data_IF_207370835436
#
_entry.id   IF_207370835436
#
_cell.length_a   1.000
_cell.length_b   1.000
_cell.length_c   1.000
_cell.angle_alpha   90.00
_cell.angle_beta   90.00
_cell.angle_gamma   90.00
#
_symmetry.space_group_name_H-M   'P 1'
#
loop_
_entity.id
_entity.type
_entity.pdbx_description
1 polymer ?
#
# COMPACT_ATOMS: atom_id res chain seq x y z
N UNK A 1 -22.61 7.11 -6.44
CA UNK A 1 -21.60 6.99 -5.51
C UNK A 1 -21.25 8.26 -4.49
N UNK A 2 -20.86 9.25 -5.94
CA UNK A 2 -20.99 11.18 -5.31
C UNK A 2 -21.89 11.02 -4.39
N UNK A 3 -23.21 10.86 -4.95
CA UNK A 3 -24.66 11.50 -4.49
C UNK A 3 -24.60 10.70 -2.99
N UNK A 4 -24.42 9.80 -2.70
CA UNK A 4 -24.31 8.91 -1.65
C UNK A 4 -23.65 9.36 -0.93
N UNK A 5 -21.88 9.54 -1.17
CA UNK A 5 -21.15 10.48 -0.55
C UNK A 5 -21.75 11.86 -0.15
N UNK A 6 -22.01 12.57 -0.94
CA UNK A 6 -22.93 13.93 -0.55
C UNK A 6 -23.98 13.62 0.33
N UNK A 7 -25.09 13.06 0.23
CA UNK A 7 -25.85 12.49 0.50
C UNK A 7 -25.77 12.02 2.52
N UNK A 8 -24.31 11.50 2.47
CA UNK A 8 -24.33 11.18 3.76
C UNK A 8 -23.25 12.11 4.84
N UNK A 9 -22.57 13.00 3.75
CA UNK A 9 -21.72 13.66 4.89
C UNK A 9 -22.41 14.66 5.01
N UNK A 10 -23.89 15.42 4.47
CA UNK A 10 -24.33 16.17 4.10
C UNK A 10 -25.76 16.12 5.31
N UNK A 11 -26.03 15.20 5.52
CA UNK A 11 -27.00 14.28 6.54
C UNK A 11 -26.92 13.91 7.86
N UNK A 12 -25.15 13.97 8.07
CA UNK A 12 -24.86 14.12 9.38
C UNK A 12 -24.98 14.89 10.22
N UNK A 13 -25.93 15.11 11.22
CA UNK A 13 -26.43 15.86 12.27
C UNK A 13 -24.99 16.11 13.28
N UNK A 14 -23.63 15.80 12.71
CA UNK A 14 -22.96 15.79 13.58
C UNK A 14 -21.71 17.20 13.56
N UNK A 15 -21.43 17.97 14.36
CA UNK A 15 -20.52 19.48 13.91
C UNK A 15 -18.97 19.06 13.58
N UNK A 16 -19.54 19.58 11.92
CA UNK A 16 -18.85 18.81 11.00
C UNK A 16 -18.08 19.74 10.19
N UNK A 17 -17.23 20.79 11.29
CA UNK A 17 -16.46 21.87 10.75
C UNK A 17 -15.23 21.16 9.95
N UNK A 18 -14.46 19.90 10.04
CA UNK A 18 -13.10 19.61 9.25
C UNK A 18 -13.56 19.04 7.81
N UNK A 19 -15.03 18.16 7.95
CA UNK A 19 -15.24 17.35 7.08
C UNK A 19 -16.01 17.81 5.75
N UNK A 20 -16.54 18.68 6.03
CA UNK A 20 -17.73 19.97 5.00
C UNK A 20 -16.01 20.74 4.66
N UNK A 21 -15.26 21.37 5.76
CA UNK A 21 -14.46 22.13 4.99
C UNK A 21 -13.57 21.48 3.99
N UNK A 22 -13.15 20.15 4.31
CA UNK A 22 -12.86 19.13 3.23
C UNK A 22 -13.51 19.21 1.84
N UNK A 23 -14.94 19.07 1.95
CA UNK A 23 -15.56 18.85 0.80
C UNK A 23 -15.86 20.19 -0.09
N UNK A 24 -15.56 21.37 0.92
CA UNK A 24 -15.94 22.77 0.27
C UNK A 24 -14.93 23.32 -0.65
N UNK A 25 -13.70 22.91 -0.05
CA UNK A 25 -12.43 23.00 -0.52
C UNK A 25 -12.07 22.20 -1.87
N UNK A 26 -12.88 20.76 -1.80
CA UNK A 26 -12.74 20.12 -3.27
C UNK A 26 -13.80 19.16 -3.43
N UNK A 27 -14.69 20.26 -4.36
CA UNK A 27 -15.77 19.88 -5.04
C UNK A 27 -15.76 18.56 -5.16
N UNK A 28 -14.75 17.68 -5.28
CA UNK A 28 -14.65 16.76 -6.11
C UNK A 28 -13.98 15.56 -4.83
N UNK A 29 -14.21 14.92 -4.59
CA UNK A 29 -13.94 13.89 -3.05
C UNK A 29 -12.53 13.02 -4.07
N UNK A 30 -11.51 12.89 -3.55
CA UNK A 30 -10.52 11.79 -3.97
C UNK A 30 -10.83 10.47 -4.18
N UNK A 31 -10.60 9.52 -5.17
CA UNK A 31 -10.39 7.95 -5.37
C UNK A 31 -10.16 7.53 -4.14
N UNK A 32 -9.80 8.09 -3.40
CA UNK A 32 -8.74 7.33 -1.76
C UNK A 32 -10.21 7.56 -0.88
N UNK A 33 -10.11 9.07 -0.72
CA UNK A 33 -11.70 9.27 -0.36
C UNK A 33 -13.08 8.57 -0.26
N UNK A 34 -13.43 8.30 -1.44
CA UNK A 34 -14.41 7.41 -2.17
C UNK A 34 -13.88 5.85 -1.20
N UNK A 35 -13.31 5.41 -1.83
CA UNK A 35 -12.67 4.33 -0.59
C UNK A 35 -12.82 3.90 0.71
N UNK A 36 -12.18 5.08 1.05
CA UNK A 36 -12.22 5.00 2.93
C UNK A 36 -13.74 5.01 3.09
N UNK A 37 -14.85 6.39 2.93
CA UNK A 37 -16.30 6.55 3.03
C UNK A 37 -16.66 5.25 2.76
N UNK A 38 -16.06 4.25 1.68
CA UNK A 38 -17.42 2.94 1.26
C UNK A 38 -17.13 1.85 2.33
N UNK A 39 -15.80 1.88 2.54
CA UNK A 39 -15.10 0.95 3.86
C UNK A 39 -15.55 1.24 5.24
N UNK A 40 -16.08 2.69 5.34
CA UNK A 40 -16.78 3.08 6.83
C UNK A 40 -18.02 2.78 6.52
N UNK A 41 -19.08 2.88 5.89
CA UNK A 41 -20.36 2.15 5.13
C UNK A 41 -20.49 0.67 5.86
N UNK A 42 -19.66 0.26 5.33
CA UNK A 42 -19.86 -1.38 5.13
C UNK A 42 -19.40 -2.19 6.34
N UNK A 43 -18.52 -1.50 6.84
CA UNK A 43 -18.23 -1.80 8.33
C UNK A 43 -19.20 -0.75 9.40
N UNK A 44 -20.15 -0.19 9.44
CA UNK A 44 -21.51 0.14 9.89
C UNK A 44 -20.68 1.07 10.85
N UNK A 45 -19.52 2.16 10.13
CA UNK A 45 -18.90 3.05 10.92
C UNK A 45 -18.23 2.60 12.34
N UNK A 46 -17.70 1.35 12.36
CA UNK A 46 -17.38 0.73 13.60
C UNK A 46 -15.36 0.27 13.05
N UNK A 47 -14.88 0.57 13.85
CA UNK A 47 -13.02 -0.66 13.77
C UNK A 47 -13.51 -2.45 14.16
N UNK A 48 -13.32 -2.71 13.21
CA UNK A 48 -13.08 -4.31 12.96
C UNK A 48 -12.65 -4.97 14.06
N UNK A 49 -11.60 -4.27 14.79
CA UNK A 49 -10.60 -5.16 15.73
C UNK A 49 -10.80 -3.90 17.47
N UNK A 50 -11.66 -3.25 17.40
CA UNK A 50 -11.50 -2.26 18.56
C UNK A 50 -13.72 -2.45 19.05
N UNK A 51 -14.04 -2.67 17.88
CA UNK A 51 -15.47 -2.30 17.90
C UNK A 51 -15.94 -0.69 17.83
N UNK A 52 -15.07 0.10 18.16
CA UNK A 52 -15.05 1.58 18.63
C UNK A 52 -15.70 1.90 17.37
N UNK A 53 -16.54 3.09 17.96
CA UNK A 53 -17.12 3.93 16.52
C UNK A 53 -16.02 4.79 15.67
N UNK A 54 -16.25 5.02 14.44
CA UNK A 54 -15.24 5.96 13.53
C UNK A 54 -16.20 7.47 13.02
N UNK A 55 -15.51 8.24 14.17
CA UNK A 55 -16.72 9.50 13.36
C UNK A 55 -16.66 9.93 12.53
N UNK A 56 -17.11 10.68 11.94
CA UNK A 56 -16.76 10.75 9.91
C UNK A 56 -15.94 12.05 10.09
N UNK A 57 -16.24 13.16 11.01
CA UNK A 57 -15.17 13.91 10.84
C UNK A 57 -13.88 13.31 11.28
N UNK A 58 -13.70 12.46 11.68
CA UNK A 58 -12.16 11.92 11.84
C UNK A 58 -11.52 11.05 11.01
N UNK A 59 -12.82 10.72 10.25
CA UNK A 59 -12.45 9.32 9.08
C UNK A 59 -11.64 9.68 8.02
N UNK A 60 -11.35 10.64 7.78
CA UNK A 60 -10.27 11.69 6.97
C UNK A 60 -8.97 11.89 7.38
N UNK A 61 -8.97 11.85 8.49
CA UNK A 61 -7.91 12.68 9.28
C UNK A 61 -6.70 11.45 9.25
N UNK A 62 -5.59 11.25 9.94
CA UNK A 62 -4.41 10.76 10.02
C UNK A 62 -4.66 9.55 11.50
N UNK A 63 -5.98 10.00 12.05
CA UNK A 63 -6.32 8.56 13.07
C UNK A 63 -6.61 7.34 12.80
N UNK A 64 -6.86 7.63 11.55
CA UNK A 64 -7.58 6.35 10.87
C UNK A 64 -7.14 5.78 9.54
N UNK A 65 -6.58 4.53 9.23
CA UNK A 65 -6.19 4.03 7.96
C UNK A 65 -7.08 3.46 7.71
N UNK A 66 -6.82 3.02 5.55
CA UNK A 66 -7.06 1.66 5.62
C UNK A 66 -6.07 1.00 5.58
N UNK A 67 -6.25 -0.21 6.26
CA UNK A 67 -5.57 -1.27 6.74
C UNK A 67 -6.01 -2.93 5.77
N UNK A 68 -5.07 -3.13 5.48
CA UNK A 68 -5.05 -4.83 4.99
C UNK A 68 -5.48 -5.81 5.83
N UNK A 69 -6.44 -6.20 5.53
CA UNK A 69 -6.74 -7.83 6.70
C UNK A 69 -5.24 -8.80 6.51
N UNK A 70 -5.26 -9.16 5.20
CA UNK A 70 -3.84 -9.97 4.81
C UNK A 70 -3.05 -9.07 4.40
N UNK A 71 -1.84 -8.75 5.17
CA UNK A 71 -0.32 -7.64 4.48
C UNK A 71 -0.36 -7.93 3.39
N UNK A 72 -0.14 -7.10 2.38
CA UNK A 72 0.41 -7.13 1.24
C UNK A 72 1.54 -8.15 1.15
N UNK A 73 2.78 -7.62 2.15
CA UNK A 73 3.72 -8.13 2.37
C UNK A 73 3.88 -10.02 2.38
N UNK A 74 2.62 -10.46 2.63
CA UNK A 74 2.35 -11.79 2.91
C UNK A 74 1.84 -12.36 1.59
N UNK A 75 0.81 -11.61 1.38
CA UNK A 75 -0.64 -11.70 -0.04
C UNK A 75 -0.94 -10.87 -0.49
N UNK A 76 -0.17 -10.65 -2.11
CA UNK A 76 -0.44 -9.32 -2.92
C UNK A 76 -1.87 -9.27 -3.60
N UNK A 77 -2.91 -8.47 -2.41
CA UNK A 77 -4.20 -8.70 -2.49
C UNK A 77 -4.52 -7.41 -2.61
N UNK A 78 -4.88 -6.21 -3.44
CA UNK A 78 -5.20 -4.75 -2.62
C UNK A 78 -6.48 -4.77 -3.18
N UNK A 79 -7.54 -5.54 -3.68
CA UNK A 79 -9.36 -5.67 -4.00
C UNK A 79 -9.59 -4.78 -2.30
N UNK A 80 -10.94 -4.72 -2.88
CA UNK A 80 -11.66 -3.81 -1.86
C UNK A 80 -12.13 -4.82 -0.35
N UNK A 81 -11.94 -5.97 -0.76
CA UNK A 81 -12.39 -7.48 0.05
C UNK A 81 -11.06 -7.57 0.93
N UNK A 82 -9.93 -7.46 0.75
CA UNK A 82 -9.23 -6.86 2.16
C UNK A 82 -8.38 -6.19 2.56
N UNK A 83 -9.43 -4.98 2.41
CA UNK A 83 -9.76 -3.60 3.13
C UNK A 83 -10.54 -3.31 4.13
N UNK A 84 -9.98 -2.92 5.20
CA UNK A 84 -10.84 -2.21 6.76
C UNK A 84 -10.13 -1.01 6.76
N UNK A 85 -11.21 -0.76 7.68
CA UNK A 85 -10.53 0.93 8.14
C UNK A 85 -9.86 0.84 9.64
N UNK A 86 -8.95 1.03 10.52
CA UNK A 86 -8.74 0.93 11.89
C UNK A 86 -7.78 2.13 12.52
N UNK A 87 -7.95 2.56 13.69
CA UNK A 87 -7.45 3.50 14.08
C UNK A 87 -5.71 3.14 13.71
N UNK A 88 -5.03 4.07 13.30
CA UNK A 88 -3.56 3.80 13.25
C UNK A 88 -2.39 3.54 13.93
N UNK A 89 -3.05 3.55 15.15
CA UNK A 89 -2.04 3.07 16.56
C UNK A 89 -2.40 1.54 15.94
N UNK A 90 -3.50 0.96 16.08
CA UNK A 90 -4.18 -0.29 16.02
C UNK A 90 -3.39 -1.07 14.81
N UNK A 91 -3.31 -0.77 13.53
CA UNK A 91 -2.62 -0.87 12.36
C UNK A 91 -1.35 -1.22 12.92
N UNK A 92 -0.64 -0.31 13.49
CA UNK A 92 0.39 -0.09 13.62
C UNK A 92 1.18 -1.34 14.31
N UNK A 93 -0.03 -1.69 15.56
CA UNK A 93 0.47 -2.78 16.19
C UNK A 93 0.42 -4.18 15.82
N UNK A 94 -0.70 -4.54 14.66
CA UNK A 94 -1.21 -5.46 13.92
C UNK A 94 -0.22 -5.30 13.19
N UNK A 95 0.91 -4.91 12.23
CA UNK A 95 1.91 -4.54 11.61
C UNK A 95 1.21 -6.36 10.47
N UNK A 96 2.23 -7.25 10.39
CA UNK A 96 1.98 -8.33 9.55
C UNK A 96 1.47 -9.47 9.91
N UNK A 97 0.86 -9.20 11.06
CA UNK A 97 -0.59 -10.40 11.22
C UNK A 97 -1.75 -10.22 10.54
N UNK A 98 -2.32 -11.53 10.79
CA UNK A 98 -3.54 -11.52 9.78
C UNK A 98 -4.80 -11.49 10.84
N UNK A 99 -5.88 -10.71 10.16
CA UNK A 99 -7.17 -10.39 11.29
C UNK A 99 -7.65 -10.85 12.34
N UNK A 100 -7.42 -12.28 12.53
CA UNK A 100 -7.68 -13.08 13.51
C UNK A 100 -6.68 -13.60 14.25
N UNK A 101 -5.51 -14.01 13.36
CA UNK A 101 -4.34 -14.21 14.46
C UNK A 101 -3.47 -12.92 14.91
N UNK A 102 -4.06 -11.71 14.87
CA UNK A 102 -3.94 -10.75 15.39
C UNK A 102 -4.66 -10.39 16.63
N UNK A 103 -5.89 -10.92 17.02
CA UNK A 103 -7.12 -10.83 17.84
C UNK A 103 -6.34 -11.94 18.61
N UNK A 104 -6.22 -13.14 18.20
CA UNK A 104 -5.83 -13.88 19.19
C UNK A 104 -4.46 -13.33 20.24
N UNK A 105 -3.42 -13.35 19.42
CA UNK A 105 -2.34 -12.43 19.71
C UNK A 105 -2.42 -11.44 21.07
N UNK A 106 -3.22 -10.16 20.75
CA UNK A 106 -3.67 -8.79 21.46
C UNK A 106 -4.94 -8.77 22.03
N UNK A 107 -5.54 -9.54 21.90
CA UNK A 107 -6.65 -9.32 22.58
C UNK A 107 -7.22 -8.75 24.29
N UNK A 108 -7.65 -7.83 24.40
CA UNK A 108 -7.34 -7.51 25.76
C UNK A 108 -6.46 -6.13 26.20
N UNK A 109 -5.58 -6.58 25.46
CA UNK A 109 -4.24 -4.72 25.04
C UNK A 109 -5.28 -3.56 24.88
N UNK A 110 -4.92 -2.30 25.67
CA UNK A 110 -5.25 -1.42 25.70
C UNK A 110 -4.22 -0.63 24.86
N UNK A 111 -4.52 0.10 23.41
CA UNK A 111 -3.69 1.01 22.43
C UNK A 111 -3.86 2.50 22.42
N UNK A 112 -2.74 3.17 22.92
CA UNK A 112 -3.04 4.23 22.68
C UNK A 112 -3.11 5.19 21.55
N UNK A 113 -3.76 5.83 20.99
CA UNK A 113 -4.37 6.42 20.17
C UNK A 113 -3.64 7.84 20.11
N UNK A 114 -3.39 8.48 20.77
CA UNK A 114 -3.03 9.65 21.05
C UNK A 114 -3.99 10.64 21.68
N UNK A 115 -3.87 11.86 21.61
CA UNK A 115 -4.59 13.03 22.06
C UNK A 115 -5.47 12.47 23.70
N UNK A 116 -4.95 11.69 24.16
CA UNK A 116 -5.99 10.90 25.44
C UNK A 116 -6.70 9.58 25.05
N UNK A 117 -6.96 9.34 23.87
CA UNK A 117 -7.81 7.91 23.06
C UNK A 117 -7.10 6.88 23.68
N UNK A 118 -7.82 6.05 24.27
CA UNK A 118 -7.45 4.87 24.03
C UNK A 118 -8.71 3.53 24.27
N UNK A 119 -7.99 2.83 23.23
CA UNK A 119 -8.77 1.27 22.59
C UNK A 119 -8.55 0.19 23.42
N UNK A 120 -9.49 -0.69 23.45
CA UNK A 120 -9.11 -2.21 23.96
C UNK A 120 -9.04 -3.19 22.30
N UNK A 121 -8.40 -3.78 22.29
CA UNK A 121 -8.45 -5.38 21.67
C UNK A 121 -9.48 -5.83 21.35
N UNK A 122 -10.43 -6.36 20.97
CA UNK A 122 -11.64 -6.93 21.47
C UNK A 122 -11.01 -8.49 21.95
N UNK A 123 -11.82 -8.67 22.84
CA UNK A 123 -11.94 -10.42 23.26
C UNK A 123 -12.30 -11.48 21.87
N UNK A 124 -11.27 -12.43 21.28
CA UNK A 124 -11.56 -13.26 20.02
C UNK A 124 -13.03 -13.91 19.79
N UNK A 125 -14.08 -14.28 20.56
CA UNK A 125 -15.56 -14.33 20.87
C UNK A 125 -16.42 -12.82 20.52
N UNK A 126 -15.28 -11.98 21.22
CA UNK A 126 -16.83 -10.65 20.64
C UNK A 126 -16.07 -10.63 19.24
N UNK A 127 -14.74 -10.49 18.85
CA UNK A 127 -14.61 -10.27 17.77
C UNK A 127 -15.07 -11.39 16.03
N UNK A 128 -15.30 -12.74 16.60
CA UNK A 128 -15.76 -13.62 15.77
C UNK A 128 -17.34 -13.39 15.79
N UNK A 129 -18.02 -12.67 16.78
CA UNK A 129 -19.02 -12.48 16.59
C UNK A 129 -19.66 -11.03 15.71
N UNK A 130 -18.74 -9.89 16.23
CA UNK A 130 -18.75 -8.59 15.34
C UNK A 130 -18.58 -8.92 13.78
N UNK A 131 -17.64 -9.64 13.57
CA UNK A 131 -17.40 -10.04 12.26
C UNK A 131 -18.44 -10.72 11.10
N UNK A 132 -18.99 -11.82 12.18
CA UNK A 132 -20.17 -12.52 11.70
C UNK A 132 -20.92 -11.35 11.48
N UNK A 133 -21.77 -10.64 12.26
CA UNK A 133 -22.83 -9.82 12.27
C UNK A 133 -22.48 -8.63 11.14
N UNK A 134 -21.58 -8.03 11.30
CA UNK A 134 -21.25 -6.86 10.70
C UNK A 134 -20.86 -7.41 8.95
N UNK A 135 -20.00 -8.30 8.11
CA UNK A 135 -20.02 -8.71 7.16
C UNK A 135 -20.47 -9.87 6.30
N UNK A 136 -22.02 -10.27 7.41
CA UNK A 136 -22.72 -11.29 6.87
C UNK A 136 -23.11 -11.49 5.68
N UNK A 137 -22.84 -10.00 5.13
CA UNK A 137 -23.36 -9.98 2.93
C UNK A 137 -21.95 -10.30 2.52
N UNK A 138 -20.90 -10.21 3.36
CA UNK A 138 -19.75 -10.13 2.22
C UNK A 138 -18.76 -11.24 3.00
N UNK A 139 -19.19 -12.42 2.57
CA UNK A 139 -18.26 -13.51 2.80
C UNK A 139 -16.92 -13.88 2.44
N UNK A 140 -16.48 -13.31 1.41
CA UNK A 140 -14.97 -13.10 1.36
C UNK A 140 -14.17 -12.36 1.80
N UNK A 141 -14.71 -11.21 2.19
CA UNK A 141 -14.49 -10.33 3.35
C UNK A 141 -14.35 -10.75 4.71
N UNK A 142 -15.39 -11.45 5.12
CA UNK A 142 -15.47 -12.60 6.49
C UNK A 142 -14.55 -13.13 6.21
N UNK A 143 -14.75 -14.15 5.36
CA UNK A 143 -13.26 -15.38 5.12
C UNK A 143 -12.21 -14.45 5.32
N UNK A 144 -11.62 -13.45 5.07
CA UNK A 144 -10.44 -12.75 5.41
C UNK A 144 -10.38 -12.64 6.74
N UNK A 145 -11.21 -11.78 7.36
CA UNK A 145 -10.99 -11.46 9.24
C UNK A 145 -10.71 -12.55 9.80
N UNK A 146 -11.63 -13.99 9.54
CA UNK A 146 -11.59 -15.05 10.23
C UNK A 146 -10.45 -16.01 10.05
N UNK A 147 -9.42 -15.26 8.76
CA UNK A 147 -8.24 -16.00 9.17
C UNK A 147 -7.13 -15.99 9.88
N UNK A 148 -6.82 -17.01 10.28
CA UNK A 148 -5.28 -17.39 10.98
C UNK A 148 -3.85 -17.18 10.43
N UNK A 149 -4.37 -17.72 9.03
CA UNK A 149 -3.07 -18.38 8.55
C UNK A 149 -3.83 -18.20 7.04
N UNK A 150 -2.64 -17.73 6.04
CA UNK A 150 -3.24 -17.68 4.89
C UNK A 150 -3.17 -19.49 4.00
N UNK A 151 -4.31 -19.69 3.74
CA UNK A 151 -4.30 -20.63 2.64
C UNK A 151 -3.17 -21.52 1.57
N UNK A 152 -3.06 -22.24 1.33
CA UNK A 152 -1.73 -22.40 0.50
C UNK A 152 -2.01 -22.61 -0.74
N UNK A 153 -3.69 -23.17 -1.15
CA UNK A 153 -4.30 -23.03 -2.05
C UNK A 153 -4.47 -21.44 -2.58
N UNK A 154 -4.24 -20.55 -1.74
CA UNK A 154 -4.15 -18.91 -2.01
C UNK A 154 -2.83 -18.82 -2.56
N UNK A 155 -1.91 -18.81 -2.14
CA UNK A 155 -0.57 -18.36 -2.05
C UNK A 155 0.16 -19.48 -3.59
N UNK A 156 -0.68 -20.67 -4.14
CA UNK A 156 -0.72 -21.68 -5.32
C UNK A 156 -0.96 -20.53 -6.50
N UNK A 157 -2.45 -20.20 -6.24
CA UNK A 157 -2.81 -19.23 -7.06
C UNK A 157 -2.44 -18.03 -7.50
N UNK A 158 -1.79 -17.46 -6.20
CA UNK A 158 -0.79 -16.00 -6.99
C UNK A 158 0.18 -16.69 -7.40
N UNK A 159 1.13 -17.91 -7.07
CA UNK A 159 2.16 -18.28 -7.64
C UNK A 159 1.90 -18.85 -9.32
N UNK A 160 0.48 -19.11 -9.60
CA UNK A 160 0.16 -18.95 -11.26
C UNK A 160 -0.26 -17.92 -11.88
N UNK A 161 -0.49 -17.02 -11.10
CA UNK A 161 -1.04 -16.13 -11.92
C UNK A 161 0.53 -15.54 -11.95
N UNK A 162 1.20 -14.79 -11.32
CA UNK A 162 2.39 -14.81 -11.46
C UNK A 162 3.20 -15.18 -12.73
N UNK A 163 3.04 -16.69 -12.83
CA UNK A 163 3.65 -17.37 -13.81
C UNK A 163 3.11 -17.42 -15.58
N UNK A 164 1.59 -17.29 -15.33
CA UNK A 164 0.75 -16.29 -16.24
C UNK A 164 1.44 -15.05 -16.47
N UNK A 165 1.38 -14.35 -15.84
CA UNK A 165 1.75 -13.16 -16.49
C UNK A 165 3.82 -12.62 -16.76
N UNK A 166 4.28 -13.54 -16.56
CA UNK A 166 5.40 -13.98 -16.92
C UNK A 166 5.46 -14.46 -18.60
N UNK A 167 4.42 -15.51 -18.28
CA UNK A 167 4.24 -15.94 -19.98
C UNK A 167 4.06 -15.12 -20.92
N UNK A 168 2.92 -14.25 -20.71
CA UNK A 168 2.58 -13.59 -21.58
C UNK A 168 3.28 -11.96 -21.91
N UNK A 169 4.35 -11.67 -21.02
CA UNK A 169 4.97 -10.86 -21.36
C UNK A 169 5.81 -11.56 -21.81
N UNK A 170 6.92 -12.62 -21.66
CA UNK A 170 7.76 -13.05 -22.74
C UNK A 170 7.40 -13.15 -23.90
N UNK A 171 5.99 -14.07 -23.99
CA UNK A 171 5.10 -13.88 -25.48
C UNK A 171 5.27 -12.54 -26.26
N UNK A 172 4.70 -11.28 -25.43
CA UNK A 172 4.86 -10.16 -26.38
C UNK A 172 6.36 -9.42 -26.66
N UNK A 173 7.37 -9.56 -25.36
CA UNK A 173 9.08 -9.07 -25.74
C UNK A 173 9.23 -9.92 -27.20
N UNK A 174 8.94 -11.30 -26.68
CA UNK A 174 9.21 -12.45 -28.48
C UNK A 174 9.19 -11.72 -29.69
N UNK A 175 8.28 -10.58 -29.90
CA UNK A 175 7.89 -10.47 -30.87
C UNK A 175 8.73 -9.27 -31.28
N UNK A 176 9.36 -8.58 -30.24
CA UNK A 176 10.37 -7.65 -30.28
C UNK A 176 11.65 -7.80 -30.86
N UNK A 177 12.30 -9.07 -29.83
CA UNK A 177 14.07 -9.07 -29.88
C UNK A 177 13.84 -10.41 -30.91
N UNK A 178 13.29 -10.73 -31.68
CA UNK A 178 12.80 -12.15 -32.70
C UNK A 178 13.96 -11.98 -33.98
N UNK A 179 14.98 -12.68 -33.58
CA UNK A 179 15.59 -12.48 -34.84
C UNK A 179 15.25 -13.71 -35.97
N UNK A 180 14.92 -13.23 -37.02
CA UNK A 180 14.23 -13.92 -38.59
C UNK A 180 14.55 -15.37 -38.92
N UNK A 181 15.65 -15.48 -38.37
CA UNK A 181 16.46 -17.05 -38.81
C UNK A 181 16.59 -18.32 -38.26
N UNK A 182 15.96 -18.35 -36.70
CA UNK A 182 16.80 -19.25 -35.79
C UNK A 182 15.67 -19.25 -34.37
N UNK A 183 14.51 -18.75 -34.87
CA UNK A 183 13.66 -18.88 -33.50
C UNK A 183 12.28 -19.01 -33.69
N UNK A 184 11.83 -20.41 -33.61
CA UNK A 184 10.66 -21.14 -34.08
C UNK A 184 9.82 -21.10 -33.19
N UNK A 185 10.11 -21.58 -31.98
CA UNK A 185 9.47 -21.45 -30.64
C UNK A 185 8.49 -20.38 -30.29
N UNK A 186 7.35 -20.57 -29.46
CA UNK A 186 6.41 -19.57 -29.15
C UNK A 186 7.18 -18.34 -28.40
N UNK A 187 8.37 -18.34 -27.65
CA UNK A 187 9.11 -17.37 -27.19
C UNK A 187 10.36 -17.53 -27.56
N UNK A 188 10.71 -16.02 -28.09
CA UNK A 188 11.98 -16.12 -28.75
C UNK A 188 13.26 -16.51 -27.26
N UNK A 189 14.34 -17.46 -28.04
CA UNK A 189 15.36 -17.25 -27.13
C UNK A 189 15.92 -16.63 -26.55
N UNK A 190 16.10 -15.40 -27.29
CA UNK A 190 16.47 -14.02 -26.61
C UNK A 190 15.81 -12.99 -25.00
N UNK A 191 14.92 -14.28 -24.50
CA UNK A 191 14.77 -13.96 -23.36
C UNK A 191 14.56 -15.06 -22.50
N UNK A 192 14.84 -14.30 -21.39
CA UNK A 192 14.77 -15.90 -20.39
C UNK A 192 14.34 -15.11 -18.96
N UNK A 193 12.86 -15.17 -18.75
CA UNK A 193 12.66 -15.45 -17.35
C UNK A 193 13.55 -15.54 -16.17
N UNK A 194 13.92 -15.20 -15.31
CA UNK A 194 14.94 -15.37 -13.88
C UNK A 194 13.81 -14.95 -12.41
N UNK A 195 14.34 -14.98 -11.48
CA UNK A 195 13.99 -14.79 -10.43
C UNK A 195 14.41 -13.03 -10.09
N UNK A 196 13.70 -12.39 -8.94
CA UNK A 196 14.31 -11.11 -9.40
C UNK A 196 16.03 -11.00 -8.45
N UNK A 197 16.41 -11.65 -7.92
CA UNK A 197 17.49 -12.04 -7.34
C UNK A 197 18.56 -12.21 -8.33
N UNK A 198 18.32 -13.51 -9.35
CA UNK A 198 19.25 -13.48 -10.69
C UNK A 198 19.38 -11.80 -11.28
N UNK A 199 18.35 -11.76 -11.54
CA UNK A 199 18.33 -9.88 -12.21
C UNK A 199 18.79 -9.24 -11.62
N UNK A 200 18.93 -8.82 -10.54
CA UNK A 200 19.94 -7.95 -9.76
C UNK A 200 20.91 -7.91 -9.91
N UNK A 201 21.42 -9.19 -9.75
CA UNK A 201 22.98 -9.47 -9.82
C UNK A 201 23.40 -9.11 -11.47
N UNK A 202 22.61 -9.52 -12.09
CA UNK A 202 23.14 -9.26 -13.65
C UNK A 202 22.84 -7.83 -13.84
N UNK A 203 21.96 -6.91 -13.28
CA UNK A 203 22.18 -5.81 -13.50
C UNK A 203 23.60 -5.00 -12.67
N UNK A 204 23.31 -5.17 -11.57
CA UNK A 204 24.49 -4.78 -11.25
C UNK A 204 26.50 -5.11 -11.59
N UNK A 205 25.98 -6.28 -12.41
CA UNK A 205 27.27 -6.61 -12.89
C UNK A 205 27.55 -5.98 -14.57
N UNK A 206 26.83 -5.54 -14.87
CA UNK A 206 26.50 -5.27 -16.21
C UNK A 206 26.47 -2.96 -16.53
N UNK A 207 26.49 -3.08 -14.86
CA UNK A 207 26.63 -1.70 -15.00
C UNK A 207 24.99 -0.68 -14.77
N UNK A 208 24.57 -1.43 -15.46
CA UNK A 208 22.71 -1.01 -15.49
C UNK A 208 22.14 -0.09 -14.85
N UNK A 209 22.36 -0.24 -13.35
CA UNK A 209 22.16 1.05 -12.38
C UNK A 209 22.62 2.20 -12.91
N UNK A 210 24.24 2.48 -13.21
CA UNK A 210 24.69 3.29 -13.46
C UNK A 210 24.40 4.26 -14.89
N UNK A 211 23.57 3.48 -15.77
CA UNK A 211 23.25 3.62 -17.11
C UNK A 211 22.04 4.44 -16.52
N UNK A 212 21.18 3.49 -15.93
CA UNK A 212 19.85 4.17 -15.35
C UNK A 212 19.76 5.27 -14.44
N UNK A 213 20.67 5.39 -13.63
CA UNK A 213 20.80 7.35 -12.88
C UNK A 213 21.51 8.02 -14.05
N UNK A 214 22.64 7.80 -14.93
CA UNK A 214 22.78 8.62 -15.74
C UNK A 214 21.28 9.33 -16.71
N UNK A 215 20.52 8.51 -17.82
CA UNK A 215 19.50 8.46 -17.65
C UNK A 215 18.58 9.29 -16.89
N UNK A 216 18.34 9.07 -15.88
CA UNK A 216 17.59 10.20 -15.03
C UNK A 216 18.07 11.55 -14.08
N UNK A 217 19.54 11.60 -14.16
CA UNK A 217 20.13 12.69 -13.36
C UNK A 217 19.90 13.83 -14.28
N UNK A 218 19.53 14.26 -15.47
CA UNK A 218 18.95 15.54 -15.97
C UNK A 218 17.54 15.78 -15.43
N UNK A 219 16.61 15.02 -14.85
CA UNK A 219 15.31 15.29 -14.59
C UNK A 219 15.67 15.82 -13.00
N UNK A 220 16.39 15.40 -12.42
CA UNK A 220 16.79 15.95 -10.81
C UNK A 220 17.51 16.67 -11.31
N UNK A 221 18.62 17.30 -11.69
CA UNK A 221 19.40 18.38 -11.94
C UNK A 221 18.64 19.42 -12.63
N UNK A 222 17.35 19.51 -13.27
CA UNK A 222 16.01 20.22 -13.20
C UNK A 222 15.48 20.50 -12.29
N UNK A 223 15.45 19.40 -11.32
CA UNK A 223 14.47 20.03 -10.07
C UNK A 223 15.14 20.94 -9.45
N UNK A 224 16.22 20.67 -9.16
CA UNK A 224 17.46 21.62 -8.46
C UNK A 224 17.25 23.23 -9.18
N UNK A 225 17.26 23.41 -10.29
CA UNK A 225 16.88 24.56 -11.04
C UNK A 225 15.88 24.97 -10.53
N UNK A 226 14.72 24.44 -10.66
CA UNK A 226 13.21 24.70 -10.63
C UNK A 226 13.07 25.31 -8.80
N UNK A 227 13.85 24.29 -8.35
CA UNK A 227 13.66 24.68 -6.32
C UNK A 227 14.57 25.96 -5.78
N UNK A 228 15.38 26.39 -6.99
CA UNK A 228 16.69 26.71 -6.44
C UNK A 228 17.74 26.20 -5.12
N UNK A 229 17.55 24.76 -5.11
CA UNK A 229 18.09 23.88 -3.82
C UNK A 229 19.37 22.88 -4.77
N UNK A 230 20.20 22.01 -4.20
CA UNK A 230 21.10 21.41 -4.52
C UNK A 230 20.42 20.00 -4.06
N UNK A 231 19.38 20.08 -3.49
CA UNK A 231 18.66 18.72 -3.02
C UNK A 231 18.25 17.43 -3.40
N UNK A 232 18.50 17.40 -4.76
CA UNK A 232 17.80 16.49 -5.44
C UNK A 232 18.99 15.59 -6.38
N UNK A 233 20.30 16.26 -5.89
CA UNK A 233 21.69 15.42 -6.43
C UNK A 233 22.64 15.61 -4.87
N UNK A 234 23.15 14.49 -5.34
CA UNK A 234 24.36 14.50 -4.20
C UNK A 234 25.67 13.26 -4.91
N UNK A 235 27.13 14.28 -4.63
CA UNK A 235 27.99 13.99 -4.81
C UNK A 235 28.02 12.08 -4.16
N UNK A 236 28.42 11.23 -5.06
CA UNK A 236 28.89 9.89 -4.31
C UNK A 236 30.19 9.71 -4.24
N UNK A 237 31.00 9.56 -3.50
CA UNK A 237 32.49 9.26 -3.60
C UNK A 237 33.03 7.97 -4.20
N UNK A 238 32.49 6.91 -3.84
CA UNK A 238 32.46 5.39 -4.44
C UNK A 238 32.51 5.00 -6.07
N UNK A 239 31.64 6.58 -6.34
CA UNK A 239 31.48 6.07 -8.04
C UNK A 239 31.86 7.20 -8.55
N UNK A 240 32.40 8.65 -7.78
CA UNK A 240 32.73 9.62 -8.54
C UNK A 240 32.02 10.34 -9.33
N UNK A 241 31.14 10.64 -9.19
CA UNK A 241 29.77 11.12 -9.90
C UNK A 241 28.47 11.55 -8.84
N UNK A 242 28.02 12.60 -9.56
CA UNK A 242 26.67 13.50 -9.24
C UNK A 242 25.48 12.21 -9.26
N UNK A 243 24.80 11.71 -8.49
CA UNK A 243 23.25 10.71 -8.44
C UNK A 243 22.42 11.39 -8.00
N UNK A 244 21.37 11.16 -8.38
CA UNK A 244 20.00 11.28 -8.05
C UNK A 244 19.45 11.07 -6.74
N UNK A 245 19.17 12.25 -6.43
CA UNK A 245 18.54 11.62 -5.07
C UNK A 245 17.41 12.39 -4.38
N UNK A 246 16.26 12.16 -3.72
CA UNK A 246 15.44 12.39 -3.23
C UNK A 246 15.39 12.77 -2.11
N UNK A 247 14.88 13.72 -1.46
CA UNK A 247 14.80 14.72 -0.38
C UNK A 247 13.53 13.92 0.88
N UNK A 248 13.95 13.31 1.78
CA UNK A 248 12.93 12.80 2.60
C UNK A 248 12.31 13.73 3.91
N UNK A 249 11.78 14.17 3.58
CA UNK A 249 10.87 15.45 4.91
C UNK A 249 10.87 14.82 5.62
N UNK A 250 11.14 14.76 6.83
CA UNK A 250 10.32 14.16 8.35
C UNK A 250 9.78 15.34 8.89
N UNK A 251 8.39 14.75 9.66
CA UNK A 251 7.57 15.15 10.58
C UNK A 251 7.90 16.74 11.15
N UNK A 252 8.83 16.86 11.01
CA UNK A 252 9.40 18.56 11.63
C UNK A 252 10.35 19.52 10.55
N UNK A 253 9.76 19.07 9.43
CA UNK A 253 10.82 19.84 8.39
C UNK A 253 11.92 19.78 8.18
N UNK A 254 13.21 19.01 8.73
CA UNK A 254 14.24 18.52 8.15
C UNK A 254 13.83 17.27 7.08
N UNK A 255 15.14 17.51 6.09
CA UNK A 255 14.94 16.98 5.08
C UNK A 255 16.35 16.14 5.33
N UNK A 256 16.48 14.34 4.90
CA UNK A 256 17.79 13.50 5.04
C UNK A 256 17.44 13.49 3.78
N UNK A 257 18.76 13.16 2.99
CA UNK A 257 19.03 13.01 1.74
C UNK A 257 19.43 11.36 1.52
N UNK A 258 19.37 10.50 0.98
CA UNK A 258 19.52 9.25 0.10
C UNK A 258 20.85 9.49 -0.61
N UNK A 259 21.82 9.23 -0.34
CA UNK A 259 22.92 9.19 -1.21
C UNK A 259 23.23 8.24 -1.97
N UNK A 260 22.09 7.04 -1.50
CA UNK A 260 22.06 6.06 -2.26
C UNK A 260 21.10 5.84 -3.15
N UNK A 261 21.06 4.95 -4.36
CA UNK A 261 20.80 4.62 -5.41
C UNK A 261 18.55 5.35 -5.28
N UNK A 262 18.54 6.45 -6.20
CA UNK A 262 17.09 6.25 -5.94
C UNK A 262 16.12 4.75 -5.58
N UNK A 263 15.09 4.50 -5.06
CA UNK A 263 15.09 3.64 -5.50
C UNK A 263 13.72 3.00 -6.14
N UNK A 264 14.43 2.16 -6.97
CA UNK A 264 13.11 1.49 -8.22
C UNK A 264 12.09 0.78 -7.68
N UNK A 265 11.93 0.52 -6.26
CA UNK A 265 10.78 -0.30 -6.17
C UNK A 265 10.72 0.58 -4.62
N UNK A 266 8.76 0.50 -4.25
CA UNK A 266 8.18 0.92 -3.47
C UNK A 266 8.61 -0.02 -2.58
N UNK A 267 9.19 -0.91 -2.60
CA UNK A 267 9.38 -1.84 -1.44
C UNK A 267 11.24 -1.44 -0.41
N UNK A 268 11.68 -0.64 -0.97
CA UNK A 268 12.56 -0.19 0.02
C UNK A 268 12.51 1.14 0.85
N UNK A 269 11.19 1.12 1.00
CA UNK A 269 10.42 1.97 2.20
C UNK A 269 10.74 1.47 3.49
N UNK A 270 11.91 1.75 4.26
CA UNK A 270 12.24 1.42 5.69
C UNK A 270 11.29 1.47 6.47
#
# INVERSE_FOLDING_TARGET
>A
ILKIYEDGVLGAEIEIDEAILKISQSPQPSSADLKKYKLWLEQKYKSPYTGEIIPLHKLFTSEYEIEHIIPQSRFFDDSFNNKVICESAVNKLKDQAIGLAFIKACHGQIVDCGMGKRVKILEPDAYEDFVKKHYSKNRSKLNRLMMENIPEKMITRQLNDTRYISKYISNLLSNIVREEQNDGGINSKNIISGNGRFTDTLRNDWGMDDVWNSLILPRFERMNKLTNSTDFTAWNQNHQKYLPTVPIYLSKGFSIYSTTKVPHRRNDTI
#
